data_IF_709025192664
#
_entry.id   IF_709025192664
#
_cell.length_a   1.000
_cell.length_b   1.000
_cell.length_c   1.000
_cell.angle_alpha   90.00
_cell.angle_beta   90.00
_cell.angle_gamma   90.00
#
_symmetry.space_group_name_H-M   'P 1'
#
loop_
_entity.id
_entity.type
_entity.pdbx_description
1 polymer ?
#
# COMPACT_ATOMS: atom_id res chain seq x y z
N UNK A 1 49.95 -1.14 -13.13
CA UNK A 1 49.43 -2.34 -12.65
C UNK A 1 48.37 -2.43 -12.09
N UNK A 2 47.24 -2.72 -12.37
CA UNK A 2 45.57 -2.49 -11.86
C UNK A 2 45.68 -4.05 -10.93
N UNK A 3 45.16 -3.76 -10.13
CA UNK A 3 44.63 -4.89 -9.36
C UNK A 3 42.61 -4.80 -8.59
N UNK A 4 42.03 -5.20 -9.27
CA UNK A 4 40.71 -4.74 -9.36
C UNK A 4 39.71 -5.01 -7.81
N UNK A 5 38.86 -4.01 -7.95
CA UNK A 5 37.93 -4.21 -6.53
C UNK A 5 36.90 -5.42 -6.83
N UNK A 6 36.65 -6.36 -5.37
CA UNK A 6 36.25 -7.36 -5.35
C UNK A 6 34.46 -7.30 -5.13
N UNK A 7 34.04 -6.95 -6.04
CA UNK A 7 32.50 -6.25 -5.71
C UNK A 7 31.24 -7.43 -5.26
N UNK A 8 32.14 -8.18 -4.58
CA UNK A 8 31.24 -9.17 -4.65
C UNK A 8 30.33 -9.98 -2.94
N UNK A 9 30.17 -8.74 -1.94
CA UNK A 9 29.37 -8.80 -0.51
C UNK A 9 28.34 -8.26 -0.56
N UNK A 10 27.37 -8.99 -1.54
CA UNK A 10 26.31 -8.48 -1.44
C UNK A 10 24.94 -9.36 -1.12
N UNK A 11 25.26 -10.44 -1.45
CA UNK A 11 24.73 -12.05 -1.83
C UNK A 11 24.55 -12.84 -0.33
N UNK A 12 24.96 -12.75 0.21
CA UNK A 12 24.93 -13.97 1.45
C UNK A 12 23.98 -13.93 3.03
N UNK A 13 23.40 -12.51 3.33
CA UNK A 13 22.42 -12.52 4.36
C UNK A 13 21.08 -12.57 4.19
N UNK A 14 20.27 -13.24 3.48
CA UNK A 14 18.79 -13.91 3.51
C UNK A 14 18.61 -15.58 3.26
N UNK A 15 19.61 -16.55 4.13
CA UNK A 15 19.04 -17.89 4.23
C UNK A 15 19.30 -18.11 5.57
N UNK A 16 18.19 -17.75 6.29
CA UNK A 16 17.86 -18.53 7.60
C UNK A 16 16.54 -17.96 8.29
N UNK A 17 15.24 -17.94 7.02
CA UNK A 17 14.03 -18.27 7.88
C UNK A 17 13.08 -18.49 6.67
N UNK A 18 13.06 -20.20 6.53
CA UNK A 18 12.56 -20.83 5.54
C UNK A 18 10.90 -20.89 6.00
N UNK A 19 9.86 -20.49 6.16
CA UNK A 19 8.46 -20.49 6.17
C UNK A 19 8.20 -20.67 4.96
N UNK A 20 7.31 -21.78 4.70
CA UNK A 20 6.99 -22.03 2.99
C UNK A 20 6.74 -20.85 1.86
N UNK A 21 7.08 -20.57 0.92
CA UNK A 21 6.49 -20.07 -0.06
C UNK A 21 6.48 -20.94 -0.78
N UNK A 22 4.99 -21.45 -0.96
CA UNK A 22 4.36 -22.05 -2.22
C UNK A 22 4.21 -20.69 -3.25
N UNK A 23 5.36 -21.02 -4.60
CA UNK A 23 5.27 -20.71 -5.98
C UNK A 23 4.41 -21.31 -6.47
N UNK A 24 2.94 -20.72 -6.60
CA UNK A 24 2.01 -21.16 -8.05
C UNK A 24 2.57 -21.64 -9.15
N UNK A 25 3.19 -22.67 -9.34
CA UNK A 25 3.23 -23.04 -11.01
C UNK A 25 2.20 -23.84 -11.10
N UNK A 26 1.62 -23.82 -12.47
CA UNK A 26 0.52 -24.56 -12.54
C UNK A 26 1.29 -26.02 -13.00
N UNK A 27 1.15 -27.14 -12.38
CA UNK A 27 1.69 -28.32 -12.34
C UNK A 27 0.88 -29.05 -11.18
N UNK A 28 -0.10 -30.14 -11.78
CA UNK A 28 -0.56 -31.05 -10.99
C UNK A 28 0.51 -32.08 -10.16
N UNK A 29 0.96 -31.38 -9.16
CA UNK A 29 1.36 -32.03 -7.73
C UNK A 29 0.68 -31.77 -6.87
N UNK A 30 0.07 -32.75 -6.71
CA UNK A 30 -1.23 -32.52 -5.69
C UNK A 30 -0.81 -32.14 -3.59
N UNK A 31 -0.74 -30.90 -3.60
CA UNK A 31 -0.23 -31.13 -2.00
C UNK A 31 -1.46 -31.06 -1.00
N UNK A 32 -1.36 -32.10 -0.38
CA UNK A 32 -2.66 -32.35 0.06
C UNK A 32 -2.32 -31.44 1.25
N UNK A 33 -3.84 -30.89 1.32
CA UNK A 33 -3.70 -29.82 3.16
C UNK A 33 -3.15 -30.36 4.09
N UNK A 34 -2.99 -29.23 5.12
CA UNK A 34 -1.95 -29.23 6.04
C UNK A 34 -3.28 -29.82 6.56
N UNK A 35 -2.53 -30.67 7.89
CA UNK A 35 -3.73 -31.34 9.13
C UNK A 35 -4.38 -30.34 9.94
N UNK A 36 -5.63 -30.72 10.42
CA UNK A 36 -6.33 -29.71 11.41
C UNK A 36 -5.70 -29.23 12.30
N UNK A 37 -4.31 -29.83 13.06
CA UNK A 37 -3.75 -29.52 14.13
C UNK A 37 -3.03 -28.87 13.71
N UNK A 38 -2.02 -28.80 12.56
CA UNK A 38 -1.26 -27.49 12.22
C UNK A 38 -2.03 -26.14 11.75
N UNK A 39 -3.39 -26.19 11.73
CA UNK A 39 -3.87 -25.13 11.32
C UNK A 39 -4.40 -24.52 12.62
N UNK A 40 -4.94 -24.79 13.16
CA UNK A 40 -5.54 -24.80 14.90
C UNK A 40 -4.35 -24.44 15.69
N UNK A 41 -3.76 -25.41 16.02
CA UNK A 41 -2.00 -25.49 16.79
C UNK A 41 -1.97 -23.48 17.28
N UNK A 42 -1.65 -23.16 16.11
CA UNK A 42 -1.30 -22.08 16.44
C UNK A 42 -2.16 -20.75 17.41
N UNK A 43 -3.52 -21.14 17.18
CA UNK A 43 -4.63 -20.22 17.62
C UNK A 43 -5.24 -20.98 18.87
N UNK A 44 -4.54 -22.33 19.05
CA UNK A 44 -5.48 -23.12 20.15
C UNK A 44 -5.69 -22.69 21.24
N UNK A 45 -4.87 -21.70 22.02
CA UNK A 45 -4.06 -20.90 23.38
C UNK A 45 -5.46 -20.04 23.44
N UNK A 46 -5.80 -19.42 22.58
CA UNK A 46 -6.46 -17.98 22.55
C UNK A 46 -7.79 -18.18 22.40
N UNK A 47 -8.18 -19.55 22.32
CA UNK A 47 -9.93 -19.78 22.34
C UNK A 47 -10.42 -20.39 23.25
N UNK A 48 -11.80 -20.94 23.81
CA UNK A 48 -11.77 -21.89 24.59
C UNK A 48 -12.48 -23.06 24.03
N UNK A 49 -12.81 -22.72 22.88
CA UNK A 49 -13.34 -24.09 22.09
C UNK A 49 -13.03 -23.88 20.32
N UNK A 50 -12.47 -25.07 20.06
CA UNK A 50 -12.67 -25.35 18.11
C UNK A 50 -13.82 -25.83 17.77
N UNK A 51 -14.06 -25.35 16.78
CA UNK A 51 -15.28 -26.33 16.43
C UNK A 51 -15.45 -26.05 15.18
N UNK A 52 -15.13 -27.80 14.81
CA UNK A 52 -15.31 -27.86 13.55
C UNK A 52 -16.28 -28.34 12.34
N UNK A 53 -16.57 -27.49 11.68
CA UNK A 53 -17.57 -27.23 10.75
C UNK A 53 -18.04 -28.42 10.03
N UNK A 54 -17.62 -29.12 9.72
CA UNK A 54 -17.33 -30.48 8.88
C UNK A 54 -17.72 -31.58 9.72
N UNK A 55 -17.42 -31.72 11.41
CA UNK A 55 -18.14 -32.69 11.84
C UNK A 55 -19.42 -32.13 12.69
N UNK A 56 -19.69 -30.86 12.85
CA UNK A 56 -21.02 -30.46 12.95
C UNK A 56 -21.77 -30.71 11.23
N UNK A 57 -21.37 -31.51 10.35
CA UNK A 57 -22.46 -31.20 9.07
C UNK A 57 -22.23 -30.23 7.93
N UNK A 58 -21.55 -29.47 8.22
CA UNK A 58 -21.25 -28.37 7.30
C UNK A 58 -21.07 -28.73 5.94
N UNK A 59 -21.85 -28.01 4.55
CA UNK A 59 -21.69 -28.29 3.41
C UNK A 59 -20.62 -28.09 3.23
N UNK A 60 -19.49 -28.47 2.74
CA UNK A 60 -18.28 -28.25 2.38
C UNK A 60 -18.11 -28.60 0.62
N UNK A 61 -19.35 -29.19 -0.38
CA UNK A 61 -19.56 -28.74 -1.19
C UNK A 61 -20.12 -27.44 -2.05
N UNK A 62 -20.53 -26.68 -1.40
CA UNK A 62 -21.23 -25.60 -1.84
C UNK A 62 -22.67 -25.17 -2.28
N UNK A 63 -23.24 -26.49 -2.04
CA UNK A 63 -24.54 -26.22 -2.41
C UNK A 63 -25.43 -25.62 -1.61
N UNK A 64 -25.34 -25.99 0.27
CA UNK A 64 -25.97 -25.48 0.69
C UNK A 64 -25.65 -24.65 1.65
N UNK A 65 -26.04 -23.75 2.15
CA UNK A 65 -25.47 -22.92 3.41
C UNK A 65 -24.96 -22.68 4.43
N UNK A 66 -24.14 -22.31 5.04
CA UNK A 66 -23.10 -22.98 6.20
C UNK A 66 -24.23 -22.10 7.34
N UNK A 67 -24.83 -21.13 7.45
CA UNK A 67 -25.13 -19.92 7.86
C UNK A 67 -25.91 -20.78 9.26
N UNK A 68 -26.61 -22.06 9.19
CA UNK A 68 -27.11 -22.58 10.20
C UNK A 68 -26.17 -23.60 11.05
N UNK A 69 -25.01 -24.09 10.87
CA UNK A 69 -23.71 -24.64 11.39
C UNK A 69 -23.10 -23.31 12.47
N UNK A 70 -23.10 -22.35 11.39
CA UNK A 70 -22.20 -21.18 12.65
C UNK A 70 -23.35 -20.72 13.57
N UNK A 71 -24.28 -20.05 13.40
CA UNK A 71 -25.70 -19.72 14.14
C UNK A 71 -25.81 -20.60 15.10
N UNK A 72 -25.46 -21.88 15.03
CA UNK A 72 -25.55 -22.70 16.03
C UNK A 72 -24.59 -22.58 17.11
N UNK A 73 -23.39 -23.03 16.68
CA UNK A 73 -22.66 -22.81 17.68
C UNK A 73 -21.53 -21.56 17.61
N UNK A 74 -22.42 -20.41 17.32
CA UNK A 74 -21.73 -19.03 17.55
C UNK A 74 -21.76 -18.58 18.93
N UNK A 75 -20.62 -18.53 19.56
CA UNK A 75 -20.00 -18.15 21.18
C UNK A 75 -18.56 -16.63 21.20
N UNK A 76 -19.21 -16.32 21.93
CA UNK A 76 -17.54 -15.29 22.74
C UNK A 76 -16.13 -16.82 22.55
N UNK A 77 -15.08 -16.36 22.55
CA UNK A 77 -14.13 -17.34 22.54
C UNK A 77 -14.31 -18.50 21.49
N UNK A 78 -15.32 -19.07 20.55
CA UNK A 78 -14.71 -20.11 19.57
C UNK A 78 -14.34 -19.31 18.47
N UNK A 79 -13.35 -20.89 17.98
CA UNK A 79 -12.56 -20.90 17.04
C UNK A 79 -13.15 -21.89 16.12
N UNK A 80 -13.93 -21.37 15.12
CA UNK A 80 -14.03 -22.13 13.80
C UNK A 80 -13.39 -22.73 12.88
N UNK A 81 -13.11 -24.03 12.54
CA UNK A 81 -12.11 -24.57 11.95
C UNK A 81 -13.13 -25.24 10.45
N UNK A 82 -12.90 -24.67 9.38
CA UNK A 82 -13.53 -25.27 8.39
C UNK A 82 -12.44 -26.07 7.28
N UNK A 83 -12.52 -27.48 7.47
CA UNK A 83 -12.01 -28.18 6.51
C UNK A 83 -11.83 -28.07 5.50
N UNK A 84 -10.86 -28.34 4.43
CA UNK A 84 -10.96 -27.70 2.79
C UNK A 84 -12.21 -28.84 2.37
N UNK A 85 -12.60 -27.28 1.27
CA UNK A 85 -14.07 -27.78 1.18
C UNK A 85 -14.17 -26.44 0.37
N UNK A 86 -15.54 -25.87 -0.54
CA UNK A 86 -16.20 -24.84 -0.85
C UNK A 86 -17.50 -24.78 -0.08
N UNK A 87 -17.60 -23.57 0.35
CA UNK A 87 -18.77 -23.12 1.35
C UNK A 87 -19.71 -21.99 0.97
N UNK A 88 -21.06 -22.42 1.10
CA UNK A 88 -21.74 -21.37 0.77
C UNK A 88 -21.99 -20.47 2.10
N UNK A 89 -21.88 -19.18 1.99
CA UNK A 89 -22.05 -18.55 3.17
C UNK A 89 -22.97 -17.59 2.84
N UNK A 90 -24.43 -17.08 3.22
CA UNK A 90 -25.37 -16.34 3.03
C UNK A 90 -24.91 -14.72 3.37
N UNK A 91 -24.60 -14.57 4.42
CA UNK A 91 -24.06 -13.60 5.66
C UNK A 91 -23.40 -14.11 6.83
N UNK A 92 -22.26 -13.23 7.36
CA UNK A 92 -21.94 -13.67 8.90
C UNK A 92 -22.09 -12.36 9.29
N UNK A 93 -22.80 -12.08 10.38
CA UNK A 93 -22.62 -10.92 11.20
C UNK A 93 -21.75 -11.29 12.86
N UNK A 94 -20.60 -10.58 12.83
CA UNK A 94 -20.22 -10.46 14.04
C UNK A 94 -20.04 -9.75 15.20
N UNK A 95 -21.13 -8.65 14.78
CA UNK A 95 -21.04 -6.96 16.07
C UNK A 95 -21.33 -7.87 17.10
N UNK A 96 -20.46 -7.05 18.28
CA UNK A 96 -20.53 -6.79 19.58
C UNK A 96 -19.85 -8.42 19.84
N UNK A 97 -19.35 -9.27 19.41
CA UNK A 97 -18.71 -10.39 19.72
C UNK A 97 -17.28 -10.14 20.35
N UNK A 98 -16.95 -11.00 20.86
CA UNK A 98 -15.27 -10.93 21.66
C UNK A 98 -14.67 -12.58 21.23
N UNK A 99 -13.61 -12.13 21.08
CA UNK A 99 -13.14 -13.38 20.84
C UNK A 99 -13.63 -14.40 19.78
N UNK A 100 -13.72 -14.60 18.60
CA UNK A 100 -14.29 -15.20 17.76
C UNK A 100 -13.11 -15.37 17.05
N UNK A 101 -13.01 -16.82 16.51
CA UNK A 101 -11.78 -16.74 15.23
C UNK A 101 -12.28 -17.65 13.82
N UNK A 102 -12.02 -17.40 12.88
CA UNK A 102 -12.56 -18.59 11.77
C UNK A 102 -11.28 -18.56 11.07
N UNK A 103 -10.48 -19.89 11.02
CA UNK A 103 -9.92 -20.44 9.85
C UNK A 103 -9.72 -21.41 8.88
N UNK A 104 -9.98 -20.97 7.83
CA UNK A 104 -9.92 -22.16 6.53
C UNK A 104 -8.82 -22.80 6.05
N UNK A 105 -9.06 -23.83 5.54
CA UNK A 105 -7.75 -24.86 5.55
C UNK A 105 -8.12 -25.22 3.96
N UNK A 106 -7.65 -24.54 3.24
CA UNK A 106 -7.98 -24.67 2.20
C UNK A 106 -9.39 -24.27 1.43
N UNK A 107 -9.94 -23.40 2.65
CA UNK A 107 -11.63 -22.81 2.37
C UNK A 107 -11.48 -22.22 1.43
N UNK A 108 -12.78 -22.49 0.45
CA UNK A 108 -13.49 -21.37 0.07
C UNK A 108 -14.68 -20.61 0.32
N UNK A 109 -14.94 -19.44 0.36
CA UNK A 109 -16.38 -19.10 0.49
C UNK A 109 -17.05 -18.53 -0.59
N UNK A 110 -17.82 -19.48 -0.86
CA UNK A 110 -19.01 -18.95 -2.33
C UNK A 110 -19.48 -17.09 -1.80
N UNK A 111 -19.17 -16.01 -2.22
CA UNK A 111 -19.89 -14.84 -2.70
C UNK A 111 -21.25 -15.17 -3.50
N UNK A 112 -22.34 -15.05 -2.44
CA UNK A 112 -23.84 -14.38 -2.72
C UNK A 112 -23.96 -13.88 -4.36
N UNK A 113 -24.26 -14.41 -5.04
CA UNK A 113 -24.19 -14.11 -6.56
C UNK A 113 -25.14 -12.52 -6.38
N UNK A 114 -24.89 -11.45 -7.15
CA UNK A 114 -25.25 -10.15 -7.19
C UNK A 114 -25.52 -9.43 -6.28
N UNK A 115 -24.38 -9.63 -4.97
CA UNK A 115 -24.47 -9.34 -3.57
C UNK A 115 -24.00 -7.80 -3.53
N UNK A 116 -24.18 -6.64 -3.31
CA UNK A 116 -23.89 -5.81 -2.98
C UNK A 116 -23.16 -4.78 -1.86
N UNK A 117 -24.04 -5.40 -0.89
CA UNK A 117 -24.01 -4.69 0.82
C UNK A 117 -22.99 -5.47 1.65
N UNK A 118 -23.54 -5.71 3.15
CA UNK A 118 -21.95 -6.27 3.87
C UNK A 118 -22.03 -7.97 3.51
N UNK A 119 -21.51 -8.28 3.67
CA UNK A 119 -21.38 -9.78 3.71
C UNK A 119 -21.11 -10.74 4.79
N UNK A 120 -19.40 -10.08 5.08
CA UNK A 120 -19.06 -10.95 6.30
C UNK A 120 -18.81 -10.01 7.20
N UNK A 121 -19.11 -9.14 8.16
CA UNK A 121 -19.15 -8.04 9.13
C UNK A 121 -19.11 -8.22 10.76
N UNK A 122 -19.03 -7.06 10.98
CA UNK A 122 -18.98 -6.60 12.48
C UNK A 122 -18.34 -5.36 13.05
N UNK A 123 -19.49 -4.63 13.59
CA UNK A 123 -19.09 -3.99 14.44
C UNK A 123 -18.98 -4.29 15.79
N UNK A 124 -17.18 -3.22 16.42
CA UNK A 124 -17.24 -2.96 17.63
C UNK A 124 -16.67 -4.51 17.93
N UNK A 125 -16.52 -5.53 17.06
CA UNK A 125 -15.76 -7.02 17.56
C UNK A 125 -14.29 -7.08 17.77
N UNK A 126 -14.67 -7.81 18.87
CA UNK A 126 -13.28 -7.47 19.76
C UNK A 126 -12.15 -8.59 19.73
N UNK A 127 -11.30 -8.91 19.26
CA UNK A 127 -10.32 -9.55 19.17
C UNK A 127 -10.75 -10.58 18.11
N UNK A 128 -11.16 -10.38 17.24
CA UNK A 128 -10.94 -10.88 15.63
C UNK A 128 -9.96 -12.16 15.32
N UNK A 129 -10.38 -13.11 14.42
CA UNK A 129 -9.38 -13.91 13.62
C UNK A 129 -10.10 -14.08 12.53
N UNK A 130 -9.80 -13.76 11.37
CA UNK A 130 -10.05 -14.42 10.17
C UNK A 130 -8.87 -14.72 9.46
N UNK A 131 -8.70 -15.96 9.29
CA UNK A 131 -7.17 -16.38 8.49
C UNK A 131 -7.50 -17.68 7.61
N UNK A 132 -6.81 -18.10 6.62
CA UNK A 132 -6.69 -18.60 5.35
C UNK A 132 -8.08 -19.27 4.70
N UNK A 133 -8.71 -18.04 4.02
CA UNK A 133 -10.16 -18.17 3.40
C UNK A 133 -9.47 -17.73 1.68
N UNK A 134 -10.33 -18.22 0.46
CA UNK A 134 -10.29 -17.53 -0.17
C UNK A 134 -11.77 -17.10 -0.37
N UNK A 135 -12.44 -15.85 -1.17
CA UNK A 135 -13.56 -15.54 -1.37
C UNK A 135 -13.63 -15.86 -2.85
N UNK A 136 -14.98 -16.23 -3.17
CA UNK A 136 -14.42 -16.75 -4.94
C UNK A 136 -16.03 -15.90 -5.73
N UNK A 137 -15.27 -14.67 -6.00
CA UNK A 137 -15.77 -13.69 -6.59
C UNK A 137 -15.97 -13.98 -8.49
N UNK A 138 -16.61 -15.28 -8.77
CA UNK A 138 -16.55 -15.61 -10.31
C UNK A 138 -17.76 -14.91 -10.81
N UNK A 139 -18.24 -14.25 -10.04
CA UNK A 139 -19.52 -14.09 -10.25
C UNK A 139 -19.14 -12.19 -10.86
N UNK A 140 -19.18 -12.10 -11.97
CA UNK A 140 -18.95 -10.81 -12.50
C UNK A 140 -19.91 -9.30 -11.87
N UNK A 141 -21.12 -9.45 -11.39
CA UNK A 141 -22.42 -8.89 -10.75
C UNK A 141 -21.57 -8.51 -8.98
N UNK A 142 -21.22 -9.89 -8.57
CA UNK A 142 -20.99 -10.03 -7.37
C UNK A 142 -19.93 -8.59 -6.80
N UNK A 143 -20.13 -7.44 -5.68
CA UNK A 143 -19.42 -6.54 -5.37
C UNK A 143 -19.99 -6.85 -3.38
N UNK A 144 -20.06 -7.75 -2.83
CA UNK A 144 -20.35 -7.68 -1.24
C UNK A 144 -18.66 -7.38 -0.48
N UNK A 145 -19.69 -6.54 0.43
CA UNK A 145 -18.00 -5.97 1.15
C UNK A 145 -17.53 -6.74 2.74
N UNK A 146 -16.33 -7.07 2.64
CA UNK A 146 -16.24 -7.73 4.20
C UNK A 146 -15.64 -6.88 4.94
N UNK A 147 -15.93 -5.89 6.31
CA UNK A 147 -16.55 -5.47 6.55
C UNK A 147 -16.09 -5.29 8.24
N UNK A 148 -15.32 -4.53 8.58
CA UNK A 148 -15.23 -4.82 10.31
C UNK A 148 -14.26 -3.83 11.16
N UNK A 149 -15.17 -2.91 11.90
CA UNK A 149 -14.95 -2.23 12.95
C UNK A 149 -14.66 -2.61 14.19
N UNK A 150 -13.55 -2.81 14.81
CA UNK A 150 -12.87 -3.77 15.41
C UNK A 150 -12.17 -2.83 17.04
N UNK A 151 -11.83 -3.35 18.05
CA UNK A 151 -11.79 -3.30 19.51
C UNK A 151 -10.56 -4.42 19.97
N UNK A 152 -9.98 -4.26 20.86
CA UNK A 152 -9.20 -5.01 21.30
C UNK A 152 -8.01 -5.23 20.68
N UNK A 153 -6.99 -5.58 21.21
CA UNK A 153 -5.11 -5.84 20.57
C UNK A 153 -5.01 -6.88 19.76
N UNK A 154 -5.65 -7.95 19.29
CA UNK A 154 -5.52 -9.00 19.24
C UNK A 154 -6.67 -9.23 17.59
N UNK A 155 -6.70 -8.35 16.90
CA UNK A 155 -7.35 -8.42 15.76
C UNK A 155 -6.67 -8.94 14.22
N UNK A 156 -6.69 -9.88 13.73
CA UNK A 156 -6.60 -9.94 12.59
C UNK A 156 -6.98 -11.00 11.43
N UNK A 157 -6.77 -10.25 10.18
CA UNK A 157 -7.25 -10.59 9.33
C UNK A 157 -5.90 -11.17 8.55
N UNK A 158 -5.83 -12.73 8.03
CA UNK A 158 -4.61 -13.16 7.54
C UNK A 158 -4.92 -14.03 6.31
N UNK A 159 -4.20 -14.36 5.56
CA UNK A 159 -3.59 -15.17 4.18
C UNK A 159 -4.94 -15.23 3.85
N UNK A 160 -6.07 -14.43 3.26
CA UNK A 160 -6.70 -13.85 2.84
C UNK A 160 -7.10 -13.95 0.98
N UNK A 161 -7.73 -14.32 0.37
CA UNK A 161 -7.64 -14.28 -1.23
C UNK A 161 -8.73 -13.94 -1.92
N UNK A 162 -9.18 -13.03 -2.42
CA UNK A 162 -10.25 -12.56 -3.48
C UNK A 162 -9.89 -13.03 -4.65
N UNK A 163 -10.46 -14.21 -5.32
CA UNK A 163 -10.09 -14.40 -6.57
C UNK A 163 -11.72 -14.64 -7.08
N UNK A 164 -11.02 -13.56 -9.01
CA UNK A 164 -12.51 -13.41 -9.51
C UNK A 164 -12.39 -11.63 -9.39
N UNK A 165 -13.24 -11.19 -10.15
CA UNK A 165 -13.67 -9.92 -10.55
C UNK A 165 -14.41 -9.00 -9.56
N UNK A 166 -13.98 -8.17 -8.61
CA UNK A 166 -15.38 -7.99 -8.26
C UNK A 166 -16.26 -6.71 -8.46
N UNK A 167 -16.97 -6.87 -9.23
CA UNK A 167 -18.30 -6.09 -9.82
C UNK A 167 -17.91 -4.60 -10.47
N UNK A 168 -19.29 -4.05 -10.62
CA UNK A 168 -19.00 -2.90 -10.83
C UNK A 168 -19.72 -1.61 -10.34
N UNK A 169 -20.13 -2.31 -9.13
CA UNK A 169 -20.87 -1.45 -8.64
C UNK A 169 -19.61 -0.25 -7.39
N UNK A 170 -19.72 0.60 -6.71
CA UNK A 170 -18.83 1.21 -6.02
C UNK A 170 -18.85 0.97 -4.72
N UNK A 171 -18.73 0.11 -4.70
CA UNK A 171 -18.65 -1.01 -3.48
C UNK A 171 -16.44 -1.37 -3.33
N UNK A 172 -16.10 -1.42 -1.59
CA UNK A 172 -14.70 -1.70 -1.66
C UNK A 172 -14.74 -3.20 -1.63
N UNK A 173 -13.42 -3.67 -1.59
CA UNK A 173 -13.54 -5.06 -1.16
C UNK A 173 -13.47 -5.11 0.63
N UNK A 174 -12.65 -5.11 1.06
CA UNK A 174 -12.53 -4.34 2.68
C UNK A 174 -13.05 -3.13 2.92
N UNK A 175 -13.29 -3.43 3.72
CA UNK A 175 -13.73 -1.73 4.55
C UNK A 175 -13.62 -2.02 6.47
N UNK A 176 -12.46 -1.44 6.53
CA UNK A 176 -12.00 -1.47 7.69
C UNK A 176 -11.80 0.00 8.75
N UNK A 177 -12.04 -0.34 10.12
CA UNK A 177 -12.46 0.16 11.51
C UNK A 177 -11.44 0.23 12.59
N UNK A 178 -10.59 1.04 12.88
CA UNK A 178 -9.88 0.87 14.62
C UNK A 178 -10.66 2.44 14.98
N UNK A 179 -11.16 1.95 15.68
CA UNK A 179 -12.16 3.57 15.91
C UNK A 179 -11.54 3.69 17.27
N UNK A 180 -11.09 3.30 17.90
CA UNK A 180 -10.11 3.50 19.38
C UNK A 180 -8.61 3.30 19.41
N UNK A 181 -7.55 4.22 20.22
CA UNK A 181 -6.54 4.26 20.51
C UNK A 181 -5.62 2.98 20.97
N UNK A 182 -6.51 2.47 21.91
CA UNK A 182 -6.22 1.32 22.34
C UNK A 182 -6.78 -0.01 21.59
N UNK A 183 -6.98 -0.15 20.12
CA UNK A 183 -7.51 -1.76 19.59
C UNK A 183 -6.31 -1.31 18.47
N UNK A 184 -6.09 -2.49 18.06
CA UNK A 184 -5.47 -2.91 16.67
C UNK A 184 -5.73 -3.60 15.41
N UNK A 185 -5.56 -3.70 14.62
CA UNK A 185 -5.68 -4.62 13.61
C UNK A 185 -4.48 -4.55 13.23
N UNK A 186 -4.09 -6.06 12.35
CA UNK A 186 -3.04 -6.23 11.43
C UNK A 186 -4.14 -7.09 10.42
N UNK A 187 -3.60 -6.79 8.93
CA UNK A 187 -3.93 -6.86 7.96
C UNK A 187 -2.86 -7.99 7.13
N UNK A 188 -2.79 -9.13 7.14
CA UNK A 188 -1.46 -9.81 6.98
C UNK A 188 -2.02 -11.19 5.60
N UNK A 189 -0.93 -10.89 4.16
CA UNK A 189 -0.99 -11.27 3.07
C UNK A 189 -2.39 -11.90 2.96
N UNK A 190 -3.08 -10.50 2.61
CA UNK A 190 -4.07 -10.53 1.72
C UNK A 190 -4.02 -10.16 0.29
N UNK A 191 -4.58 -10.95 -0.46
CA UNK A 191 -4.50 -10.74 -1.81
C UNK A 191 -5.62 -10.79 -2.85
N UNK A 192 -5.83 -9.42 -2.98
CA UNK A 192 -6.61 -9.04 -4.35
C UNK A 192 -6.40 -8.58 -5.57
N UNK A 193 -6.38 -9.57 -6.36
CA UNK A 193 -6.00 -9.70 -7.79
C UNK A 193 -6.72 -9.23 -9.07
N UNK A 194 -7.77 -9.80 -9.18
CA UNK A 194 -9.36 -9.81 -9.93
C UNK A 194 -9.07 -8.19 -10.16
N UNK A 195 -9.00 -7.52 -9.56
CA UNK A 195 -9.52 -5.75 -9.84
C UNK A 195 -11.10 -5.52 -9.36
N UNK A 196 -11.13 -4.37 -9.75
CA UNK A 196 -12.68 -3.98 -10.03
C UNK A 196 -12.47 -2.32 -11.06
N UNK A 197 -13.41 -2.30 -11.43
CA UNK A 197 -13.67 -1.11 -12.10
C UNK A 197 -14.31 0.10 -11.52
N UNK A 198 -14.50 -0.28 -9.69
CA UNK A 198 -15.30 0.88 -9.13
C UNK A 198 -14.81 0.52 -7.90
N UNK A 199 -14.45 1.60 -6.86
CA UNK A 199 -14.41 1.28 -5.30
C UNK A 199 -12.98 0.70 -5.17
N UNK A 200 -12.75 0.35 -4.01
CA UNK A 200 -11.29 0.38 -3.38
C UNK A 200 -11.03 -1.19 -3.56
N UNK A 201 -9.90 -1.34 -3.34
CA UNK A 201 -9.84 -2.84 -2.90
C UNK A 201 -9.74 -3.29 -1.26
N UNK A 202 -9.19 -1.59 -1.07
CA UNK A 202 -9.03 -2.14 0.74
C UNK A 202 -9.13 -0.55 1.51
N UNK A 203 -10.30 0.12 1.67
CA UNK A 203 -11.14 1.55 2.45
C UNK A 203 -10.85 1.40 3.96
N UNK A 204 -10.47 2.38 4.32
CA UNK A 204 -10.71 2.77 5.78
C UNK A 204 -10.69 3.76 6.37
N UNK A 205 -12.13 3.48 6.94
CA UNK A 205 -12.79 4.80 8.10
C UNK A 205 -11.68 5.50 8.99
N UNK A 206 -11.94 6.39 9.47
CA UNK A 206 -11.18 6.77 10.43
C UNK A 206 -11.08 6.55 11.60
N UNK A 207 -10.19 6.26 12.67
CA UNK A 207 -9.76 5.60 14.21
C UNK A 207 -8.74 5.99 14.60
N UNK A 208 -8.57 5.82 15.47
CA UNK A 208 -7.31 6.11 16.11
C UNK A 208 -6.42 4.77 16.70
N UNK A 209 -6.69 3.64 16.50
CA UNK A 209 -6.41 2.72 16.79
C UNK A 209 -5.20 2.49 15.92
N UNK A 210 -4.40 1.17 16.02
CA UNK A 210 -3.02 0.78 15.31
C UNK A 210 -3.52 0.07 14.22
N UNK A 211 -3.28 0.59 12.97
CA UNK A 211 -3.50 -0.11 11.37
C UNK A 211 -2.25 -0.60 10.97
N UNK A 212 -2.20 -1.54 10.72
CA UNK A 212 -0.89 -2.40 10.25
C UNK A 212 -1.54 -3.80 8.58
N UNK A 213 -0.60 -3.07 7.67
CA UNK A 213 -0.42 -3.87 6.49
C UNK A 213 0.33 -4.60 6.13
N UNK A 214 0.42 -5.93 5.93
CA UNK A 214 1.64 -6.94 5.71
C UNK A 214 1.95 -7.46 5.06
N UNK A 215 2.86 -7.41 3.84
CA UNK A 215 3.14 -8.76 2.60
C UNK A 215 1.36 -8.66 1.61
N UNK A 216 0.81 -7.88 1.91
CA UNK A 216 -0.22 -7.78 0.80
C UNK A 216 -0.22 -7.67 -0.33
N UNK A 217 -1.06 -7.93 -1.20
CA UNK A 217 -0.99 -7.91 -2.81
C UNK A 217 -2.04 -7.38 -3.69
N UNK A 218 -2.17 -6.34 -3.81
CA UNK A 218 -3.41 -6.05 -4.47
C UNK A 218 -3.34 -5.40 -6.38
N UNK A 219 -3.80 -5.40 -6.90
CA UNK A 219 -3.52 -5.17 -8.28
C UNK A 219 -5.08 -4.93 -8.98
N UNK A 220 -5.26 -4.34 -10.19
CA UNK A 220 -6.13 -3.71 -11.40
C UNK A 220 -7.52 -3.13 -10.64
N UNK A 221 -7.30 -2.87 -9.35
CA UNK A 221 -8.65 -2.18 -9.26
C UNK A 221 -8.93 -0.31 -9.47
N UNK A 222 -10.36 -0.18 -8.91
CA UNK A 222 -10.61 1.02 -9.36
C UNK A 222 -9.50 2.32 -8.25
N UNK A 223 -9.04 1.74 -7.26
CA UNK A 223 -8.20 2.62 -6.59
C UNK A 223 -7.83 1.27 -5.41
N UNK A 224 -6.48 1.44 -5.04
CA UNK A 224 -5.34 0.39 -4.13
C UNK A 224 -6.12 0.44 -2.81
N UNK A 225 -5.00 0.73 -1.87
CA UNK A 225 -5.15 0.61 -0.65
C UNK A 225 -5.40 2.28 -0.23
N UNK A 226 -6.81 2.89 0.13
CA UNK A 226 -6.99 3.85 0.87
C UNK A 226 -6.95 3.83 2.22
N UNK A 227 -6.12 4.45 2.96
CA UNK A 227 -5.68 4.09 3.96
C UNK A 227 -5.61 5.83 4.62
N UNK A 228 -5.65 7.05 3.72
CA UNK A 228 -5.64 8.23 4.56
C UNK A 228 -6.80 8.71 4.93
N UNK A 229 -7.93 8.36 5.40
CA UNK A 229 -8.76 8.80 6.56
C UNK A 229 -8.44 8.21 7.97
N UNK A 230 -7.40 7.07 8.08
CA UNK A 230 -6.65 6.74 9.41
C UNK A 230 -6.31 7.93 9.91
N UNK A 231 -6.48 8.22 11.33
CA UNK A 231 -5.63 8.92 12.44
C UNK A 231 -4.61 8.42 13.61
N UNK A 232 -5.29 7.14 13.49
CA UNK A 232 -3.98 6.17 14.29
C UNK A 232 -2.86 6.11 13.71
N UNK A 233 -1.78 5.27 14.17
CA UNK A 233 -0.35 5.14 13.57
C UNK A 233 -0.66 3.63 12.57
N UNK A 234 0.01 3.84 11.45
CA UNK A 234 -0.28 3.01 10.21
C UNK A 234 0.55 2.81 9.34
N UNK A 235 1.06 1.54 9.39
CA UNK A 235 2.21 0.82 9.24
C UNK A 235 1.68 0.03 7.99
N UNK A 236 1.96 0.08 6.51
CA UNK A 236 2.59 -0.66 5.36
C UNK A 236 4.31 -1.28 5.05
N UNK A 237 3.45 -2.65 5.51
CA UNK A 237 5.10 -3.36 5.21
C UNK A 237 5.47 -4.39 3.80
N UNK A 238 6.00 -4.50 3.48
CA UNK A 238 6.14 -5.36 2.34
C UNK A 238 4.78 -5.17 1.27
N UNK A 239 4.79 -6.08 0.34
CA UNK A 239 3.88 -6.03 -0.27
C UNK A 239 3.67 -5.89 -1.74
N UNK A 240 2.68 -6.07 -2.76
CA UNK A 240 2.74 -5.63 -3.85
C UNK A 240 1.52 -5.24 -4.27
N UNK A 241 1.53 -3.71 -4.89
CA UNK A 241 0.41 -2.79 -5.35
C UNK A 241 0.83 -2.07 -6.85
N UNK A 242 -0.19 -2.69 -7.83
CA UNK A 242 -0.03 -2.54 -8.96
C UNK A 242 -1.14 -2.32 -10.02
N UNK A 243 -0.87 -1.56 -10.77
CA UNK A 243 -2.06 -1.23 -11.91
C UNK A 243 -3.48 -0.79 -11.19
N UNK A 244 -3.28 -0.21 -10.55
CA UNK A 244 -4.59 0.01 -9.48
C UNK A 244 -5.04 1.68 -9.72
N UNK A 245 -5.92 2.37 -9.82
CA UNK A 245 -6.42 3.44 -10.61
C UNK A 245 -5.94 4.63 -9.96
N UNK A 246 -7.01 5.42 -8.79
CA UNK A 246 -6.46 6.75 -8.38
C UNK A 246 -4.78 6.46 -7.85
N UNK A 247 -4.77 5.49 -6.90
CA UNK A 247 -3.53 5.47 -6.15
C UNK A 247 -3.02 3.49 -6.01
N UNK A 248 -1.67 3.04 -5.96
CA UNK A 248 -1.53 2.14 -5.09
C UNK A 248 -1.66 1.91 -4.07
N UNK A 249 -0.72 2.73 -3.10
CA UNK A 249 -1.04 3.25 -1.26
C UNK A 249 -0.86 4.44 -1.33
N UNK A 250 -2.53 4.87 -0.35
CA UNK A 250 -2.85 6.15 0.25
C UNK A 250 -2.72 5.99 1.30
N UNK A 251 -2.04 7.44 2.38
CA UNK A 251 -1.94 7.57 3.25
C UNK A 251 -1.84 8.33 4.07
N UNK A 252 -2.63 8.37 5.32
CA UNK A 252 -2.34 9.53 5.97
C UNK A 252 -2.11 9.83 7.67
N UNK A 253 -2.16 8.52 8.42
CA UNK A 253 -1.75 8.32 9.54
C UNK A 253 -1.91 9.56 10.61
N UNK A 254 -2.83 10.44 10.30
CA UNK A 254 -3.14 11.94 11.48
C UNK A 254 -2.20 12.58 11.96
N UNK A 255 -2.65 12.41 13.29
CA UNK A 255 -1.09 13.22 13.67
C UNK A 255 -0.40 11.94 14.56
N UNK A 256 -0.92 10.54 14.33
CA UNK A 256 0.12 9.38 14.79
C UNK A 256 1.37 9.15 14.07
N UNK A 257 1.00 9.48 12.74
CA UNK A 257 2.35 9.53 11.40
C UNK A 257 2.07 8.11 11.38
N UNK A 258 2.53 8.03 9.86
CA UNK A 258 2.50 6.71 8.52
C UNK A 258 3.97 6.17 8.25
N UNK A 259 4.22 4.71 8.01
CA UNK A 259 4.55 4.24 7.69
C UNK A 259 5.10 3.26 6.37
N UNK A 260 5.67 3.28 5.34
CA UNK A 260 5.52 2.65 3.99
C UNK A 260 7.32 2.11 4.42
N UNK A 261 7.31 0.80 4.58
CA UNK A 261 8.17 0.07 4.35
C UNK A 261 8.90 -0.94 3.38
N UNK A 262 9.56 -1.69 2.75
CA UNK A 262 9.86 -2.43 1.61
C UNK A 262 8.80 -2.28 0.95
N UNK A 263 8.16 -2.03 0.31
CA UNK A 263 6.93 -2.20 -0.25
C UNK A 263 7.43 -1.88 -1.90
N UNK A 264 6.52 -2.83 -2.57
CA UNK A 264 6.89 -2.62 -4.17
C UNK A 264 5.66 -1.89 -4.80
N UNK A 265 5.38 -0.55 -5.69
CA UNK A 265 4.75 -0.14 -6.49
C UNK A 265 4.54 -0.69 -8.06
N UNK A 266 3.98 -1.08 -8.85
CA UNK A 266 4.48 -1.00 -10.57
C UNK A 266 3.03 -0.70 -11.32
N UNK A 267 3.13 0.42 -11.86
CA UNK A 267 1.92 0.63 -13.23
C UNK A 267 3.00 0.37 -14.25
N UNK A 268 2.43 -0.65 -14.99
CA UNK A 268 3.08 -1.36 -16.01
C UNK A 268 2.08 -2.08 -16.55
N UNK A 269 1.03 -2.16 -16.76
CA UNK A 269 0.06 -2.45 -17.60
C UNK A 269 -1.51 -2.33 -17.02
N UNK A 270 -1.53 -0.67 -17.47
CA UNK A 270 -3.42 -0.46 -16.97
C UNK A 270 -4.25 -1.34 -17.81
N UNK A 271 -5.14 -2.24 -17.04
CA UNK A 271 -6.51 -2.64 -17.27
C UNK A 271 -7.33 -1.71 -16.88
N UNK A 272 -8.54 -1.70 -17.79
CA UNK A 272 -9.22 -0.22 -17.72
C UNK A 272 -9.02 0.63 -18.10
N UNK A 273 -8.03 1.10 -18.50
CA UNK A 273 -7.21 2.78 -18.30
C UNK A 273 -8.44 4.13 -18.02
N UNK A 274 -9.57 3.44 -18.84
CA UNK A 274 -10.54 4.91 -18.92
C UNK A 274 -11.37 4.99 -17.31
N UNK A 275 -11.41 4.10 -16.52
CA UNK A 275 -11.81 4.23 -15.46
C UNK A 275 -10.81 4.61 -14.46
N UNK A 276 -9.63 4.52 -14.53
CA UNK A 276 -8.39 4.48 -14.00
C UNK A 276 -7.63 6.20 -13.68
N UNK A 277 -8.11 7.30 -13.21
CA UNK A 277 -7.81 8.59 -13.29
C UNK A 277 -6.98 8.85 -12.14
N UNK A 278 -5.34 9.24 -12.91
CA UNK A 278 -4.22 9.75 -11.85
C UNK A 278 -3.81 8.94 -11.09
N UNK A 279 -3.23 7.60 -11.90
CA UNK A 279 -2.45 6.36 -11.16
C UNK A 279 -1.21 7.06 -10.42
N UNK A 280 -0.70 7.37 -9.04
CA UNK A 280 -0.39 7.66 -8.25
C UNK A 280 0.51 6.71 -7.36
N UNK A 281 1.72 6.58 -7.64
CA UNK A 281 2.37 5.28 -6.90
C UNK A 281 1.65 5.03 -5.13
N UNK A 282 2.89 6.16 -3.99
CA UNK A 282 2.56 5.97 -3.06
C UNK A 282 1.96 7.74 -3.14
N UNK A 283 1.13 7.98 -2.55
CA UNK A 283 0.55 9.20 -2.04
C UNK A 283 0.13 9.21 -0.88
N UNK A 284 1.17 10.38 -0.34
CA UNK A 284 0.87 11.08 1.01
C UNK A 284 -0.53 11.87 1.42
N UNK A 285 -1.41 11.72 1.76
CA UNK A 285 -2.48 12.68 1.25
C UNK A 285 -2.74 13.72 2.26
N UNK A 286 -3.23 13.45 3.47
CA UNK A 286 -4.12 14.02 4.76
C UNK A 286 -2.83 13.37 5.95
N UNK A 287 -2.29 14.51 6.37
CA UNK A 287 -1.28 13.53 8.00
C UNK A 287 -0.34 14.77 8.19
N UNK A 288 0.31 14.41 9.29
CA UNK A 288 0.98 15.05 10.03
C UNK A 288 2.35 14.97 9.41
N UNK A 289 2.91 13.45 9.63
CA UNK A 289 4.08 13.22 9.52
C UNK A 289 4.24 11.54 8.70
N UNK A 290 4.97 11.75 7.55
CA UNK A 290 5.39 9.76 7.25
C UNK A 290 6.83 9.67 6.77
N UNK A 291 6.98 8.20 7.04
CA UNK A 291 8.21 7.56 6.38
C UNK A 291 7.81 6.65 5.12
N UNK A 292 8.74 6.89 4.02
CA UNK A 292 8.78 6.17 3.31
C UNK A 292 10.24 5.23 2.90
N UNK A 293 10.57 3.97 3.24
CA UNK A 293 11.43 3.30 3.63
C UNK A 293 12.03 2.21 2.76
N UNK A 294 12.86 2.50 1.63
CA UNK A 294 12.73 1.05 0.77
C UNK A 294 12.52 0.39 0.46
N UNK A 295 11.52 1.33 -0.42
CA UNK A 295 10.20 1.02 -1.15
C UNK A 295 10.73 1.02 -2.90
N UNK A 296 10.49 0.20 -3.57
CA UNK A 296 10.38 0.42 -4.98
C UNK A 296 9.23 0.98 -6.08
N UNK A 297 9.36 1.76 -6.30
CA UNK A 297 8.05 2.71 -7.45
C UNK A 297 8.45 2.50 -8.92
N UNK A 298 7.83 1.46 -9.81
CA UNK A 298 7.99 1.60 -11.41
C UNK A 298 6.82 1.88 -12.05
N UNK A 299 7.00 3.17 -12.59
CA UNK A 299 6.01 3.68 -13.50
C UNK A 299 6.77 3.46 -14.89
N UNK A 300 5.96 2.31 -15.88
CA UNK A 300 6.75 1.98 -16.68
C UNK A 300 5.98 1.93 -18.08
N UNK A 301 3.93 2.38 -17.44
CA UNK A 301 2.67 2.38 -18.73
C UNK A 301 2.17 3.17 -18.28
N UNK A 302 1.84 4.41 -18.95
CA UNK A 302 0.40 4.73 -18.52
C UNK A 302 -0.55 5.05 -19.85
N UNK A 303 -0.47 3.51 -21.00
CA UNK A 303 -1.03 3.64 -21.81
C UNK A 303 -2.42 4.25 -21.58
N UNK A 304 -3.70 5.54 -22.17
CA UNK A 304 -4.85 5.39 -22.11
C UNK A 304 -4.76 6.51 -20.62
N UNK A 305 -4.00 6.73 -19.61
CA UNK A 305 -4.27 7.05 -18.70
C UNK A 305 -3.12 7.92 -18.04
N UNK A 306 -3.16 8.53 -17.00
CA UNK A 306 -1.58 9.41 -16.22
C UNK A 306 -1.43 9.09 -14.81
N UNK A 307 -0.68 10.01 -14.45
CA UNK A 307 -0.15 9.76 -13.32
C UNK A 307 0.58 11.49 -12.73
N UNK A 308 0.34 11.78 -11.05
CA UNK A 308 0.83 12.39 -10.61
C UNK A 308 2.06 12.58 -10.19
N UNK A 309 2.89 11.52 -10.16
CA UNK A 309 3.94 10.68 -9.54
C UNK A 309 4.15 9.50 -9.13
N UNK A 310 5.59 9.25 -8.48
CA UNK A 310 5.70 8.35 -7.98
C UNK A 310 5.46 7.97 -6.83
N UNK A 311 5.95 8.65 -6.05
CA UNK A 311 5.55 9.21 -4.26
C UNK A 311 5.05 10.54 -4.85
N UNK A 312 3.99 11.17 -3.96
CA UNK A 312 3.29 12.50 -3.89
C UNK A 312 3.25 12.63 -2.30
N UNK A 313 3.85 13.86 -2.22
CA UNK A 313 3.26 14.66 -0.97
C UNK A 313 2.46 16.02 -1.44
N UNK A 314 1.12 15.60 -1.21
CA UNK A 314 0.19 16.04 -0.80
C UNK A 314 -0.01 17.87 -0.74
N UNK A 315 -0.66 18.83 -0.61
CA UNK A 315 -0.81 19.89 -0.35
C UNK A 315 -1.33 19.92 1.09
N UNK A 316 -2.44 18.67 1.18
CA UNK A 316 -2.55 18.48 2.77
C UNK A 316 -1.42 18.38 3.78
N UNK A 317 -0.54 17.29 3.31
CA UNK A 317 0.38 16.56 4.12
C UNK A 317 1.35 17.85 4.86
N UNK A 318 1.80 17.15 5.97
CA UNK A 318 3.03 17.69 6.85
C UNK A 318 4.46 17.13 6.59
N UNK A 319 5.13 16.77 7.04
CA UNK A 319 6.44 16.44 6.76
C UNK A 319 6.76 14.41 6.34
N UNK A 320 7.44 14.81 5.50
CA UNK A 320 7.89 13.88 4.64
C UNK A 320 9.29 12.94 4.74
N UNK A 321 9.72 12.02 5.49
CA UNK A 321 11.17 10.94 4.89
C UNK A 321 11.07 10.39 4.09
N UNK A 322 11.68 10.56 2.74
CA UNK A 322 12.07 9.02 1.99
C UNK A 322 12.95 8.55 1.62
N UNK A 323 13.53 7.56 2.04
CA UNK A 323 14.61 6.94 2.18
C UNK A 323 15.29 5.60 1.54
N UNK A 324 16.61 5.11 1.02
CA UNK A 324 16.77 3.88 0.17
C UNK A 324 15.71 3.80 -0.46
N UNK A 325 15.19 4.59 -1.20
CA UNK A 325 14.20 4.21 -2.48
C UNK A 325 14.43 4.00 -3.76
N UNK A 326 14.06 3.53 -5.01
CA UNK A 326 14.37 3.22 -6.29
C UNK A 326 13.09 3.99 -6.72
N UNK A 327 13.32 4.78 -8.18
CA UNK A 327 12.53 4.91 -8.74
C UNK A 327 12.45 5.01 -10.17
N UNK A 328 11.78 3.90 -10.79
CA UNK A 328 11.66 4.47 -12.22
C UNK A 328 10.48 4.92 -12.70
N UNK A 329 10.89 6.03 -13.70
CA UNK A 329 9.54 6.49 -14.75
C UNK A 329 10.08 6.81 -16.24
N UNK A 330 9.28 5.96 -17.00
CA UNK A 330 9.49 5.65 -18.59
C UNK A 330 8.74 6.99 -19.04
N UNK A 331 7.81 7.33 -18.17
CA UNK A 331 6.75 8.59 -18.46
C UNK A 331 7.22 9.56 -18.00
N UNK A 332 6.52 10.89 -19.04
CA UNK A 332 7.37 12.05 -18.29
C UNK A 332 6.01 12.77 -16.89
N UNK A 333 6.40 12.03 -15.98
CA UNK A 333 5.71 12.40 -14.67
C UNK A 333 6.64 12.32 -13.65
N UNK A 334 6.69 13.74 -12.51
CA UNK A 334 7.85 13.52 -11.53
C UNK A 334 7.92 11.73 -10.79
N UNK A 335 9.15 11.67 -10.36
CA UNK A 335 9.20 10.23 -9.52
C UNK A 335 8.99 10.89 -8.18
N UNK A 336 9.33 12.27 -7.61
CA UNK A 336 8.58 12.48 -6.43
C UNK A 336 7.67 14.00 -6.84
N UNK A 337 6.77 13.63 -6.34
CA UNK A 337 6.19 15.33 -6.36
C UNK A 337 5.77 15.30 -4.92
N UNK A 338 6.69 17.11 -4.57
CA UNK A 338 6.31 17.32 -3.58
C UNK A 338 4.94 18.99 -3.99
N UNK A 339 4.16 19.22 -3.37
CA UNK A 339 3.30 19.84 -3.62
C UNK A 339 2.90 21.24 -2.53
N UNK A 340 3.13 22.53 -2.60
CA UNK A 340 2.80 23.50 -1.96
C UNK A 340 1.41 23.37 -0.87
N UNK A 341 1.80 23.53 0.71
CA UNK A 341 0.66 23.02 1.46
C UNK A 341 -0.15 24.26 1.33
N UNK A 342 -1.28 23.65 1.94
CA UNK A 342 -2.42 24.24 1.78
C UNK A 342 -2.86 25.15 2.86
N UNK A 343 -3.19 26.51 3.24
CA UNK A 343 -3.82 27.45 3.92
C UNK A 343 -4.63 27.50 4.62
N UNK A 344 -5.84 26.53 4.00
CA UNK A 344 -7.09 25.91 4.61
C UNK A 344 -7.15 24.69 4.57
N UNK A 345 -7.73 24.78 6.29
CA UNK A 345 -8.47 23.47 6.68
C UNK A 345 -9.76 22.87 6.42
N UNK A 346 -10.29 21.69 5.73
CA UNK A 346 -11.18 21.11 5.32
C UNK A 346 -11.59 19.91 6.42
N UNK A 347 -12.29 19.60 7.31
CA UNK A 347 -12.32 18.31 7.74
C UNK A 347 -12.98 17.23 6.45
N UNK A 348 -13.89 18.01 5.66
CA UNK A 348 -14.40 16.96 4.63
C UNK A 348 -12.91 16.39 3.84
N UNK A 349 -12.31 16.92 3.55
CA UNK A 349 -11.07 16.58 2.51
C UNK A 349 -9.82 15.31 3.36
N UNK A 350 -9.66 16.08 4.40
CA UNK A 350 -8.60 15.97 5.83
C UNK A 350 -9.37 15.32 7.23
N UNK A 351 -10.31 14.05 7.08
CA UNK A 351 -11.07 13.87 8.32
C UNK A 351 -10.16 12.61 8.93
N UNK A 352 -8.63 12.53 8.31
CA UNK A 352 -7.07 12.12 9.56
C UNK A 352 -7.08 13.07 10.71
N UNK A 353 -7.44 14.68 10.60
CA UNK A 353 -6.43 15.27 11.20
C UNK A 353 -7.80 16.47 11.84
N UNK A 354 -7.23 17.34 12.59
CA UNK A 354 -8.29 18.09 13.24
C UNK A 354 -7.83 19.59 13.22
N UNK A 355 -6.66 19.81 12.58
CA UNK A 355 -6.17 21.14 11.86
C UNK A 355 -4.73 21.10 10.83
N UNK A 356 -4.55 22.01 9.95
CA UNK A 356 -3.22 21.86 9.65
C UNK A 356 -1.86 21.26 10.14
N UNK A 357 -0.73 20.63 9.47
CA UNK A 357 0.10 20.42 9.79
C UNK A 357 1.02 21.76 10.17
N UNK A 358 2.27 21.85 10.91
CA UNK A 358 2.76 23.13 11.70
C UNK A 358 3.66 23.10 10.57
N UNK A 359 4.49 21.36 10.45
CA UNK A 359 5.95 21.93 9.56
C UNK A 359 5.83 20.63 8.51
N UNK A 360 6.54 21.13 7.25
CA UNK A 360 6.26 20.76 5.72
C UNK A 360 7.46 20.10 5.49
N UNK A 361 8.76 19.98 5.73
CA UNK A 361 9.95 19.67 5.51
C UNK A 361 9.83 18.24 4.22
N UNK A 362 10.42 18.17 3.39
CA UNK A 362 10.60 16.93 3.08
C UNK A 362 12.31 16.47 2.69
N UNK A 363 12.38 15.52 3.10
CA UNK A 363 13.96 15.00 3.24
C UNK A 363 13.74 13.71 2.30
N UNK A 364 14.60 13.51 0.91
CA UNK A 364 14.75 12.63 0.79
C UNK A 364 16.78 12.08 0.99
N UNK A 365 16.76 10.82 1.38
CA UNK A 365 18.51 10.00 1.43
C UNK A 365 18.38 9.23 1.06
N UNK A 366 19.08 8.78 0.26
CA UNK A 366 19.95 7.62 -0.70
C UNK A 366 18.70 7.26 -1.60
N UNK A 367 18.50 7.90 -2.53
CA UNK A 367 17.36 8.01 -2.99
C UNK A 367 17.35 7.83 -4.92
N UNK A 368 17.33 6.55 -5.50
CA UNK A 368 17.79 6.21 -6.99
C UNK A 368 16.67 7.13 -7.78
N UNK A 369 16.66 7.83 -8.43
CA UNK A 369 15.58 7.35 -9.76
C UNK A 369 16.09 7.50 -10.73
N UNK A 370 15.34 6.84 -12.06
CA UNK A 370 15.92 6.68 -13.14
C UNK A 370 14.91 5.91 -14.37
N UNK A 371 15.22 5.99 -15.31
CA UNK A 371 14.45 5.53 -16.57
C UNK A 371 14.26 6.00 -17.79
N UNK A 372 13.28 6.34 -18.62
CA UNK A 372 13.10 6.70 -19.93
C UNK A 372 12.55 8.09 -20.55
N UNK A 373 11.83 8.24 -19.27
CA UNK A 373 10.93 9.91 -18.96
C UNK A 373 11.68 10.69 -19.76
N UNK A 374 10.84 11.17 -20.93
CA UNK A 374 11.55 12.10 -22.51
C UNK A 374 11.55 13.55 -21.94
N UNK A 375 10.26 13.95 -21.13
CA UNK A 375 10.18 15.68 -20.40
C UNK A 375 9.72 15.89 -19.24
N UNK A 376 9.96 16.96 -18.33
CA UNK A 376 9.45 17.07 -17.35
C UNK A 376 10.60 17.67 -16.36
N UNK A 377 10.29 16.92 -14.95
CA UNK A 377 11.51 16.53 -14.08
C UNK A 377 11.44 15.62 -13.21
N UNK A 378 12.55 15.11 -12.74
CA UNK A 378 12.11 13.84 -12.03
C UNK A 378 12.01 13.92 -10.25
N UNK A 379 12.47 15.33 -9.68
CA UNK A 379 11.98 15.44 -8.69
C UNK A 379 11.23 17.28 -8.99
N UNK A 380 9.98 16.99 -8.74
CA UNK A 380 8.91 18.01 -8.34
C UNK A 380 8.84 18.83 -6.91
N UNK A 381 9.30 19.72 -6.56
CA UNK A 381 9.58 20.20 -5.31
C UNK A 381 8.58 22.10 -5.23
N UNK A 382 7.80 21.72 -4.38
CA UNK A 382 6.76 23.68 -4.35
C UNK A 382 6.51 23.67 -2.93
N UNK A 383 6.23 25.03 -2.58
CA UNK A 383 6.20 25.96 -1.71
C UNK A 383 6.23 25.23 -0.35
N UNK A 384 7.67 24.21 -0.06
CA UNK A 384 8.06 24.03 1.54
C UNK A 384 9.30 24.50 1.53
N UNK A 385 9.23 25.29 2.65
CA UNK A 385 10.68 25.69 3.04
C UNK A 385 11.61 24.58 4.29
N UNK A 386 12.78 24.86 4.08
CA UNK A 386 13.84 23.81 4.60
C UNK A 386 14.11 22.14 4.40
N UNK A 387 13.58 22.42 2.93
CA UNK A 387 13.63 20.41 2.45
C UNK A 387 15.27 20.08 2.17
N UNK A 388 15.63 19.30 2.19
CA UNK A 388 16.93 18.14 2.20
C UNK A 388 16.86 17.10 1.05
N UNK A 389 17.83 17.12 -0.12
CA UNK A 389 18.31 16.46 -0.58
C UNK A 389 19.43 15.88 -0.59
N UNK A 390 19.78 14.71 -0.10
CA UNK A 390 20.92 13.94 0.19
C UNK A 390 21.06 12.52 -0.10
N UNK A 391 22.38 12.21 -1.19
CA UNK A 391 22.88 11.37 -1.90
C UNK A 391 21.78 10.77 -2.76
N UNK A 392 21.22 11.51 -3.22
CA UNK A 392 20.21 11.73 -4.65
C UNK A 392 20.76 11.36 -6.16
N UNK A 393 20.38 10.63 -6.48
CA UNK A 393 21.13 9.92 -7.93
C UNK A 393 19.62 10.35 -8.98
N UNK A 394 19.80 10.91 -10.26
CA UNK A 394 19.14 10.59 -10.96
C UNK A 394 19.83 10.57 -12.48
N UNK A 395 18.69 9.43 -12.75
CA UNK A 395 19.59 9.07 -14.86
C UNK A 395 18.40 9.10 -15.39
N UNK A 396 18.79 9.81 -16.17
CA UNK A 396 17.56 10.09 -17.51
C UNK A 396 17.79 10.93 -18.80
N UNK A 397 18.36 10.03 -19.47
CA UNK A 397 19.21 10.54 -20.55
C UNK A 397 18.43 10.55 -22.17
N UNK A 398 17.05 10.55 -21.92
CA UNK A 398 16.42 10.88 -22.81
C UNK A 398 15.56 11.93 -23.10
N UNK A 399 15.87 12.66 -24.34
CA UNK A 399 14.59 14.31 -24.18
C UNK A 399 15.23 15.58 -24.18
N UNK A 400 14.10 15.74 -23.08
CA UNK A 400 14.61 16.99 -22.32
C UNK A 400 14.18 17.13 -20.58
N UNK A 401 14.32 16.06 -20.01
CA UNK A 401 14.25 15.60 -18.89
C UNK A 401 14.99 16.46 -17.79
N UNK A 402 14.35 17.20 -16.92
CA UNK A 402 15.50 18.06 -16.02
C UNK A 402 15.91 16.98 -14.62
N UNK A 403 16.71 17.29 -13.98
CA UNK A 403 16.44 16.79 -12.26
C UNK A 403 15.75 16.83 -11.18
N UNK A 404 16.00 18.04 -11.13
CA UNK A 404 15.18 18.63 -9.41
C UNK A 404 14.51 19.97 -10.29
N UNK A 405 13.47 19.88 -10.10
CA UNK A 405 12.51 21.36 -10.17
C UNK A 405 12.63 21.93 -8.96
N UNK A 406 12.79 23.16 -8.12
CA UNK A 406 12.20 23.52 -6.85
C UNK A 406 11.58 25.17 -7.47
N UNK A 407 10.14 24.92 -7.64
CA UNK A 407 9.48 25.99 -8.09
C UNK A 407 9.01 26.35 -7.12
N UNK A 408 9.08 26.65 -5.90
CA UNK A 408 8.92 27.50 -4.72
C UNK A 408 9.32 26.69 -3.58
N UNK A 409 9.70 27.85 -2.54
CA UNK A 409 10.32 27.18 -0.67
C UNK A 409 11.96 27.49 -0.80
N UNK A 410 12.19 28.36 0.22
CA UNK A 410 13.12 28.41 0.96
C UNK A 410 14.51 27.65 1.58
N UNK A 411 15.63 28.04 2.24
CA UNK A 411 16.38 27.45 2.25
C UNK A 411 16.27 25.36 2.59
N UNK A 412 15.96 25.17 0.83
CA UNK A 412 16.26 23.73 0.37
C UNK A 412 18.15 23.44 0.32
N UNK A 413 18.31 22.43 0.66
CA UNK A 413 19.42 22.16 1.03
C UNK A 413 19.84 20.40 -0.06
N UNK A 414 20.78 20.53 -1.12
CA UNK A 414 20.81 19.75 -1.98
C UNK A 414 22.55 18.83 -2.01
N UNK A 415 22.72 17.77 -1.30
CA UNK A 415 23.96 17.59 -1.14
C UNK A 415 24.70 16.03 -1.53
N UNK A 416 25.38 15.97 -2.00
CA UNK A 416 25.82 14.35 -2.52
C UNK A 416 25.14 14.25 -3.74
N UNK A 417 24.72 14.84 -4.57
CA UNK A 417 23.51 14.46 -5.61
C UNK A 417 24.69 14.09 -7.07
N UNK A 418 24.03 13.29 -7.37
CA UNK A 418 24.62 12.86 -8.85
C UNK A 418 23.45 13.18 -10.28
N UNK A 419 23.59 14.07 -10.66
CA UNK A 419 22.34 14.32 -11.56
C UNK A 419 22.76 14.14 -13.15
N UNK A 420 22.37 13.15 -13.83
CA UNK A 420 22.67 12.55 -14.93
C UNK A 420 21.64 13.14 -15.97
N UNK A 421 21.06 14.17 -16.06
CA UNK A 421 19.96 13.99 -16.91
C UNK A 421 20.36 14.60 -18.37
N UNK A 422 19.64 14.87 -19.15
CA UNK A 422 19.08 15.33 -20.69
C UNK A 422 18.83 16.67 -20.62
N UNK A 423 17.67 17.47 -19.88
CA UNK A 423 17.85 18.84 -19.57
C UNK A 423 18.62 19.46 -18.41
N UNK A 424 17.91 20.41 -17.74
CA UNK A 424 18.99 21.10 -16.73
C UNK A 424 18.84 20.12 -15.18
N UNK A 425 20.17 19.92 -15.05
CA UNK A 425 20.35 19.05 -14.16
C UNK A 425 19.72 19.90 -12.55
N UNK A 426 19.35 21.10 -11.87
CA UNK A 426 19.06 21.70 -10.92
C UNK A 426 18.12 23.17 -11.70
N UNK A 427 16.51 23.13 -11.46
CA UNK A 427 16.05 24.32 -12.08
C UNK A 427 15.56 24.89 -10.53
N UNK A 428 15.85 26.02 -10.58
CA UNK A 428 15.40 26.86 -9.28
C UNK A 428 15.03 28.74 -9.60
N UNK A 429 13.10 27.97 -9.45
CA UNK A 429 12.77 29.69 -9.86
C UNK A 429 12.65 30.19 -8.49
N UNK A 430 13.55 31.82 -8.19
CA UNK A 430 13.00 32.84 -7.34
C UNK A 430 13.63 32.24 -5.77
N UNK A 431 14.60 31.22 -6.08
CA UNK A 431 15.34 30.99 -4.69
C UNK A 431 16.65 30.07 -5.19
N UNK A 432 17.52 30.20 -4.26
CA UNK A 432 18.79 29.65 -4.68
C UNK A 432 18.64 28.45 -3.56
N UNK A 433 19.04 26.85 -3.78
CA UNK A 433 19.08 26.21 -3.17
C UNK A 433 20.63 26.40 -2.60
N UNK A 434 21.27 25.63 -1.35
CA UNK A 434 22.25 25.25 -0.93
C UNK A 434 22.71 24.05 -1.49
N UNK A 435 23.77 24.43 -2.04
CA UNK A 435 24.24 23.13 -3.10
C UNK A 435 25.84 22.07 -2.58
N UNK A 436 26.25 20.87 -1.89
CA UNK A 436 27.14 21.21 -1.85
C UNK A 436 27.58 19.17 -1.93
N UNK A 437 28.57 19.23 -2.99
CA UNK A 437 28.93 17.71 -3.81
C UNK A 437 27.83 17.51 -4.81
N UNK A 438 27.77 18.18 -5.90
CA UNK A 438 26.60 17.69 -6.53
C UNK A 438 27.30 17.92 -7.71
N UNK A 439 27.43 16.72 -8.78
CA UNK A 439 28.01 16.04 -9.87
C UNK A 439 26.64 16.23 -10.73
N UNK A 440 27.35 16.52 -12.03
CA UNK A 440 26.46 16.77 -13.15
C UNK A 440 27.04 16.26 -14.10
N UNK A 441 26.31 15.33 -15.16
CA UNK A 441 26.83 14.46 -16.35
C UNK A 441 25.95 14.22 -17.27
N UNK A 442 25.73 14.35 -18.71
CA UNK A 442 25.02 14.22 -19.55
C UNK A 442 25.49 14.98 -21.03
N UNK A 443 24.79 14.63 -21.93
CA UNK A 443 24.98 14.93 -23.30
C UNK A 443 24.46 16.24 -23.59
N UNK A 444 23.94 17.14 -22.37
CA UNK A 444 23.26 18.28 -22.95
C UNK A 444 24.14 19.55 -21.86
N UNK A 445 24.64 19.47 -20.85
CA UNK A 445 25.31 20.58 -20.07
C UNK A 445 26.47 21.04 -20.19
N UNK A 446 27.07 22.24 -21.31
CA UNK A 446 28.09 22.80 -21.44
C UNK A 446 27.31 24.45 -21.27
N UNK A 447 26.49 24.52 -21.24
CA UNK A 447 25.47 25.94 -21.17
C UNK A 447 24.39 26.35 -20.02
N UNK A 448 25.00 27.06 -19.06
CA UNK A 448 23.86 27.70 -18.20
C UNK A 448 23.72 27.28 -16.88
N UNK A 449 25.17 26.98 -16.04
CA UNK A 449 24.86 28.02 -14.63
C UNK A 449 24.61 28.85 -14.57
N UNK A 450 23.80 29.67 -14.45
CA UNK A 450 23.85 30.97 -13.55
C UNK A 450 24.28 31.16 -12.08
N UNK A 451 25.77 31.66 -12.50
CA UNK A 451 26.80 32.29 -11.31
C UNK A 451 26.58 30.95 -9.90
N UNK A 452 26.48 29.83 -9.57
CA UNK A 452 26.94 29.53 -8.19
C UNK A 452 27.91 29.77 -8.18
N UNK A 453 28.71 30.24 -6.51
CA UNK A 453 29.56 30.37 -5.73
C UNK A 453 30.14 29.05 -5.59
N UNK A 454 31.72 29.26 -6.66
CA UNK A 454 32.30 27.56 -6.13
C UNK A 454 32.84 28.32 -4.54
N UNK A 455 32.99 26.78 -4.36
CA UNK A 455 33.89 26.45 -3.35
C UNK A 455 34.85 27.72 -2.90
N UNK A 456 34.83 28.65 -1.94
CA UNK A 456 36.17 28.83 -1.11
C UNK A 456 35.34 28.99 0.33
N UNK A 457 35.61 27.84 1.17
CA UNK A 457 36.05 28.01 2.48
C UNK A 457 36.01 26.87 2.93
#
# INVERSE_FOLDING_TARGET
>A
MGTPSDGTRRRAYLRAAGVALSTAVAGCGGRSPPSKESVVGPYRDRFEAVIDVGELGADGTGTEPVDDVLNRSMRDGALFYFPPGTYRLTELDLSGRSNCGFVGNDATLLVPPEEQGNWIYGERVRNLLFDGFTFDYADPAAAPVVAFSVAGKRNVLRDLAFEGHHGTTPRSGLELEVPKRAASLLVERVRMRGGSKKGNAIFTHSGDGSLQFVDCRVEHWAEGLYASPHSGPLLVRGGTYANNGIDQIRIGGGTSGARVEGATVRIDGPRNPEVKPNMRGIWLEEGTNARVDNCTVEITDLTGTYSSGGIVVEKQFGTARITNTAIQTNHSVPAIHVRTPTTEYDPTTMPSMDHLPANHEVTCENVSIYGAAPKGTAILLAGRDGCRLSDVTVQHHFGSRDGITIESGRRTEIHDAHLRVSGTPIVASGTTPLTKNVETGGIGSLRRLGDSLLDSM
#
